data_IF_875634154026
#
_entry.id   IF_875634154026
#
_cell.length_a   1.000
_cell.length_b   1.000
_cell.length_c   1.000
_cell.angle_alpha   90.00
_cell.angle_beta   90.00
_cell.angle_gamma   90.00
#
_symmetry.space_group_name_H-M   'P 1'
#
loop_
_entity.id
_entity.type
_entity.pdbx_description
1 polymer ?
#
# COMPACT_ATOMS: atom_id res chain seq x y z
N UNK A 1 -17.30 16.42 -0.93
CA UNK A 1 -15.83 16.38 0.08
C UNK A 1 -14.67 14.85 -0.52
N UNK A 2 -15.92 13.85 -1.21
CA UNK A 2 -15.30 12.43 -1.51
C UNK A 2 -14.49 12.84 -3.28
N UNK A 3 -15.04 13.38 -3.90
CA UNK A 3 -14.36 13.68 -5.14
C UNK A 3 -12.69 14.72 -4.84
N UNK A 4 -12.76 15.64 -4.02
CA UNK A 4 -11.36 16.43 -3.84
C UNK A 4 -10.52 15.28 -3.09
N UNK A 5 -10.74 14.33 -2.45
CA UNK A 5 -9.77 13.64 -1.51
C UNK A 5 -9.53 13.05 -2.19
N UNK A 6 -9.88 12.01 -3.00
CA UNK A 6 -9.88 11.24 -4.06
C UNK A 6 -8.92 11.58 -5.30
N UNK A 7 -9.29 12.84 -5.62
CA UNK A 7 -7.89 13.69 -6.81
C UNK A 7 -6.57 13.72 -5.67
N UNK A 8 -6.44 14.52 -4.70
CA UNK A 8 -5.31 14.42 -3.53
C UNK A 8 -4.96 12.96 -3.76
N UNK A 9 -5.03 12.14 -3.89
CA UNK A 9 -5.12 10.28 -3.31
C UNK A 9 -4.62 10.02 -4.74
N UNK A 10 -5.22 10.18 -6.19
CA UNK A 10 -4.52 9.63 -7.11
C UNK A 10 -3.22 10.84 -7.51
N UNK A 11 -3.56 11.81 -6.83
CA UNK A 11 -2.54 13.03 -7.69
C UNK A 11 -0.93 12.50 -6.50
N UNK A 12 -1.04 11.84 -5.23
CA UNK A 12 -0.20 11.60 -4.57
C UNK A 12 0.55 10.30 -4.49
N UNK A 13 -0.32 9.71 -5.32
CA UNK A 13 0.17 8.17 -6.25
C UNK A 13 0.99 8.30 -7.78
N UNK A 14 0.42 9.60 -8.56
CA UNK A 14 1.54 9.82 -9.81
C UNK A 14 2.11 10.81 -9.51
N UNK A 15 2.07 11.50 -8.74
CA UNK A 15 3.60 12.19 -8.06
C UNK A 15 5.14 11.25 -7.75
N UNK A 16 4.18 10.49 -6.79
CA UNK A 16 5.25 9.08 -6.20
C UNK A 16 5.67 8.43 -7.16
N UNK A 17 5.12 7.97 -8.14
CA UNK A 17 5.38 7.12 -9.37
C UNK A 17 6.21 8.06 -10.45
N UNK A 18 6.12 9.33 -10.70
CA UNK A 18 6.74 10.20 -11.55
C UNK A 18 8.18 10.36 -11.00
N UNK A 19 8.55 10.73 -9.39
CA UNK A 19 10.06 10.67 -8.73
C UNK A 19 10.38 9.30 -8.90
N UNK A 20 9.77 8.02 -8.69
CA UNK A 20 10.29 6.68 -8.45
C UNK A 20 11.06 6.43 -10.08
N UNK A 21 10.76 7.49 -11.33
CA UNK A 21 11.18 7.54 -12.51
C UNK A 21 12.28 8.42 -12.51
N UNK A 22 12.08 9.62 -12.40
CA UNK A 22 12.97 10.76 -12.20
C UNK A 22 14.41 10.15 -11.66
N UNK A 23 13.99 9.80 -10.29
CA UNK A 23 15.55 9.66 -9.44
C UNK A 23 15.91 7.75 -9.79
N UNK A 24 16.56 7.86 -10.68
CA UNK A 24 16.82 6.04 -10.85
C UNK A 24 17.86 5.70 -9.62
N UNK A 25 18.04 4.73 -9.09
CA UNK A 25 19.27 4.42 -8.31
C UNK A 25 20.67 4.41 -9.26
N UNK A 26 21.17 5.07 -8.81
CA UNK A 26 22.78 5.12 -9.69
C UNK A 26 23.87 4.21 -9.61
N UNK A 27 23.98 3.20 -8.35
CA UNK A 27 24.78 2.12 -8.23
C UNK A 27 23.76 1.05 -7.27
N UNK A 28 22.83 0.25 -8.48
CA UNK A 28 22.11 -0.89 -8.22
C UNK A 28 22.78 -2.19 -7.48
N UNK A 29 22.63 -2.36 -6.62
CA UNK A 29 23.37 -3.49 -5.66
C UNK A 29 22.44 -4.97 -6.10
N UNK A 30 20.74 -4.80 -6.39
CA UNK A 30 20.22 -5.74 -6.12
C UNK A 30 19.74 -5.48 -7.54
N UNK A 31 18.74 -6.59 -7.76
CA UNK A 31 18.12 -6.52 -9.26
C UNK A 31 17.23 -5.36 -9.71
N UNK A 32 16.28 -5.80 -8.11
CA UNK A 32 14.74 -4.99 -7.99
C UNK A 32 14.99 -3.49 -7.97
N UNK A 33 16.10 -3.05 -7.34
CA UNK A 33 16.53 -1.48 -7.52
C UNK A 33 16.83 -0.68 -9.04
N UNK A 34 16.94 -1.92 -10.08
CA UNK A 34 16.68 -1.22 -11.50
C UNK A 34 15.44 -1.30 -11.96
N UNK A 35 14.47 -1.54 -11.21
CA UNK A 35 13.22 -1.17 -11.92
C UNK A 35 12.81 0.33 -11.40
N UNK A 36 12.20 0.74 -12.18
CA UNK A 36 11.85 2.79 -11.73
C UNK A 36 10.30 2.47 -10.83
N UNK A 37 10.26 3.18 -9.91
CA UNK A 37 9.22 2.79 -9.17
C UNK A 37 8.55 1.66 -8.65
N UNK A 38 9.83 1.06 -8.23
CA UNK A 38 9.79 -0.42 -7.72
C UNK A 38 9.45 -0.17 -6.28
N UNK A 39 9.83 0.58 -5.60
CA UNK A 39 9.28 0.87 -4.09
C UNK A 39 7.91 1.58 -3.68
N UNK A 40 7.69 2.29 -4.89
CA UNK A 40 5.91 2.90 -4.90
C UNK A 40 5.25 1.63 -5.32
N UNK A 41 5.44 0.71 -5.83
CA UNK A 41 4.25 -0.45 -6.14
C UNK A 41 4.34 -1.50 -4.81
N UNK A 42 5.72 -1.90 -4.60
CA UNK A 42 5.81 -2.34 -3.45
C UNK A 42 5.08 -2.07 -2.14
N UNK A 43 5.34 -0.42 -1.91
CA UNK A 43 4.80 -0.30 -0.82
C UNK A 43 3.02 0.14 -0.80
N UNK A 44 2.85 0.22 -1.98
CA UNK A 44 0.92 0.01 -2.53
C UNK A 44 0.81 -1.15 -2.07
N UNK A 45 1.32 -2.16 -2.82
CA UNK A 45 0.82 -3.76 -2.47
C UNK A 45 1.25 -3.97 -1.36
N UNK A 46 2.42 -3.81 -0.64
CA UNK A 46 2.11 -4.00 0.83
C UNK A 46 0.97 -3.53 1.76
N UNK A 47 0.49 -2.17 1.28
CA UNK A 47 -0.87 -1.68 2.40
C UNK A 47 -2.11 -2.35 1.61
N UNK A 48 -2.24 -3.08 0.28
CA UNK A 48 -3.35 -3.81 0.15
C UNK A 48 -2.89 -5.23 1.12
N UNK A 49 -2.01 -5.90 1.41
CA UNK A 49 -1.87 -7.13 1.78
C UNK A 49 -2.44 -7.14 3.16
N UNK A 50 -1.86 -5.40 3.61
CA UNK A 50 -2.07 -5.27 5.26
C UNK A 50 -3.67 -5.41 5.95
N UNK A 51 -4.17 -4.61 5.11
CA UNK A 51 -5.82 -4.41 4.86
C UNK A 51 -6.50 -6.00 4.67
N UNK A 52 -6.21 -6.43 3.75
CA UNK A 52 -6.79 -7.73 3.29
C UNK A 52 -6.55 -8.93 4.90
N UNK A 53 -4.90 -8.79 5.03
CA UNK A 53 -4.79 -10.04 6.32
C UNK A 53 -5.51 -9.17 7.70
N UNK A 54 -5.71 -7.75 7.89
CA UNK A 54 -5.99 -7.67 9.15
C UNK A 54 -7.57 -7.75 8.92
N UNK A 55 -8.60 -7.75 7.95
CA UNK A 55 -9.75 -8.27 7.80
C UNK A 55 -9.91 -9.89 7.89
N UNK A 56 -8.60 -10.37 7.29
CA UNK A 56 -9.31 -11.86 7.49
C UNK A 56 -8.45 -12.39 8.88
N UNK A 57 -7.87 -11.81 9.69
CA UNK A 57 -7.44 -12.15 11.21
C UNK A 57 -8.74 -11.62 11.99
N UNK A 58 -9.26 -10.55 11.90
CA UNK A 58 -10.19 -9.30 12.47
C UNK A 58 -11.31 -10.59 12.81
N UNK A 59 -11.57 -11.35 10.84
CA UNK A 59 -12.89 -12.32 11.24
C UNK A 59 -13.37 -13.54 11.30
N UNK A 60 -11.53 -14.15 11.36
CA UNK A 60 -11.46 -15.47 12.00
C UNK A 60 -11.03 -15.80 13.41
N UNK A 61 -10.33 -14.59 13.96
CA UNK A 61 -9.83 -14.55 15.75
C UNK A 61 -10.54 -13.56 16.64
N UNK A 62 -10.58 -12.74 15.54
CA UNK A 62 -10.70 -11.12 16.52
C UNK A 62 -12.27 -11.36 16.70
N UNK A 63 -13.10 -11.71 16.26
CA UNK A 63 -15.24 -11.54 16.23
C UNK A 63 -15.00 -12.42 17.81
N UNK A 64 -15.55 -12.58 18.50
CA UNK A 64 -15.48 -12.55 19.64
C UNK A 64 -17.28 -12.74 19.88
N UNK A 65 -17.45 -14.43 20.26
CA UNK A 65 -19.16 -15.08 19.73
C UNK A 65 -19.65 -13.95 20.59
N UNK A 66 -21.07 -13.67 19.92
CA UNK A 66 -22.09 -12.83 20.14
C UNK A 66 -22.69 -13.22 21.83
N UNK A 67 -22.82 -14.38 22.47
CA UNK A 67 -23.20 -15.14 23.72
C UNK A 67 -21.55 -14.67 24.74
N UNK A 68 -20.68 -14.31 24.64
CA UNK A 68 -19.80 -14.05 25.78
C UNK A 68 -20.18 -12.50 27.02
N UNK A 69 -21.30 -12.10 26.86
CA UNK A 69 -21.94 -11.81 27.56
C UNK A 69 -23.72 -12.33 28.05
N UNK A 70 -23.55 -13.22 27.87
CA UNK A 70 -24.67 -14.07 28.37
C UNK A 70 -24.35 -15.21 29.69
#
# INVERSE_FOLDING_TARGET
MQKKLRFILYGAIAITGVLGFVFPYKDPHFWWQKIPVFDAIFGFIGCIIIIIFSKWLGHRWLMKDEHYYD
#
